data_IF_087333113996
#
_entry.id   IF_087333113996
#
_cell.length_a   1.000
_cell.length_b   1.000
_cell.length_c   1.000
_cell.angle_alpha   90.00
_cell.angle_beta   90.00
_cell.angle_gamma   90.00
#
_symmetry.space_group_name_H-M   'P 1'
#
loop_
_entity.id
_entity.type
_entity.pdbx_description
1 polymer ?
#
# COMPACT_ATOMS: atom_id res chain seq x y z
N UNK A 1 -10.92 5.19 19.80
CA UNK A 1 -9.49 4.96 18.88
C UNK A 1 -9.70 3.38 18.32
N UNK A 2 -9.28 3.43 17.18
CA UNK A 2 -9.52 2.21 16.23
C UNK A 2 -8.25 1.45 16.52
N UNK A 3 -8.44 0.09 17.00
CA UNK A 3 -7.03 -0.25 17.36
C UNK A 3 -6.35 -1.26 16.63
N UNK A 4 -4.65 -1.02 16.32
CA UNK A 4 -3.88 -1.49 15.59
C UNK A 4 -3.56 -2.67 15.84
N UNK A 5 -3.74 -3.64 15.20
CA UNK A 5 -3.32 -5.32 15.74
C UNK A 5 -1.87 -5.38 15.59
N UNK A 6 -1.24 -5.79 16.54
CA UNK A 6 0.39 -6.60 16.39
C UNK A 6 0.27 -7.74 15.92
N UNK A 7 1.34 -8.03 15.07
CA UNK A 7 1.57 -9.40 14.37
C UNK A 7 2.90 -9.01 13.94
N UNK A 8 3.47 -10.20 13.60
CA UNK A 8 4.90 -10.60 13.20
C UNK A 8 4.61 -11.67 11.47
N UNK A 9 4.71 -10.48 10.49
CA UNK A 9 4.31 -11.21 8.99
C UNK A 9 5.28 -12.86 9.04
N UNK A 10 6.24 -12.64 9.28
CA UNK A 10 7.06 -13.65 8.70
C UNK A 10 6.52 -14.90 9.58
N UNK A 11 5.97 -14.60 10.86
CA UNK A 11 5.11 -16.01 11.82
C UNK A 11 3.38 -16.28 11.31
N UNK A 12 2.93 -15.52 10.34
CA UNK A 12 1.75 -15.76 10.64
C UNK A 12 1.49 -16.46 9.06
N UNK A 13 0.58 -17.51 9.23
CA UNK A 13 0.27 -17.94 7.94
C UNK A 13 -0.25 -16.94 6.64
N UNK A 14 -0.18 -17.39 5.54
CA UNK A 14 -0.89 -16.97 4.37
C UNK A 14 -2.27 -17.76 4.46
N UNK A 15 -2.96 -17.23 5.30
CA UNK A 15 -4.52 -17.92 4.93
C UNK A 15 -5.98 -17.13 5.93
N UNK A 16 -6.69 -16.77 5.03
CA UNK A 16 -7.98 -16.12 5.11
C UNK A 16 -8.02 -16.48 7.01
N UNK A 17 -7.73 -17.48 7.66
CA UNK A 17 -7.88 -17.02 9.39
C UNK A 17 -7.28 -15.88 9.76
N UNK A 18 -6.26 -15.10 9.28
CA UNK A 18 -5.43 -13.91 9.71
C UNK A 18 -6.47 -12.87 10.00
N UNK A 19 -7.13 -12.36 8.99
CA UNK A 19 -8.58 -11.82 9.38
C UNK A 19 -9.09 -11.61 10.11
N UNK A 20 -9.55 -12.75 10.35
CA UNK A 20 -10.48 -12.93 11.94
C UNK A 20 -9.29 -13.32 13.32
N UNK A 21 -8.12 -13.56 12.86
CA UNK A 21 -7.40 -13.63 14.16
C UNK A 21 -7.04 -12.28 14.37
N UNK A 22 -6.53 -11.39 13.57
CA UNK A 22 -6.45 -10.00 14.38
C UNK A 22 -7.30 -8.79 14.43
N UNK A 23 -8.81 -8.94 13.96
CA UNK A 23 -9.48 -8.21 13.32
C UNK A 23 -11.15 -8.93 13.36
N UNK A 24 -11.52 -9.93 14.22
CA UNK A 24 -12.71 -10.39 14.24
C UNK A 24 -13.60 -9.34 14.15
N UNK A 25 -13.91 -8.40 14.32
CA UNK A 25 -14.74 -7.77 13.79
C UNK A 25 -15.33 -7.80 12.46
N UNK A 26 -14.49 -8.18 11.90
CA UNK A 26 -14.79 -7.84 10.25
C UNK A 26 -15.92 -9.45 9.95
N UNK A 27 -16.01 -10.28 10.59
CA UNK A 27 -17.16 -11.28 10.69
C UNK A 27 -18.82 -10.55 10.56
N UNK A 28 -18.74 -9.10 11.56
CA UNK A 28 -20.17 -8.21 11.72
C UNK A 28 -20.04 -7.52 10.75
N UNK A 29 -19.75 -7.57 9.46
CA UNK A 29 -19.89 -6.78 8.57
C UNK A 29 -21.25 -7.27 7.80
N UNK A 30 -21.97 -6.06 7.73
CA UNK A 30 -23.36 -5.87 7.43
C UNK A 30 -23.86 -5.73 5.51
N UNK A 31 -22.69 -5.47 5.61
CA UNK A 31 -22.33 -5.11 3.34
C UNK A 31 -23.58 -3.71 3.45
N UNK A 32 -23.60 -2.99 4.21
CA UNK A 32 -24.25 -1.70 4.28
C UNK A 32 -23.69 -0.69 3.31
N UNK A 33 -22.58 -0.79 2.57
CA UNK A 33 -22.08 0.10 1.90
C UNK A 33 -21.45 1.58 2.72
N UNK A 34 -21.73 2.07 3.35
CA UNK A 34 -21.42 3.16 4.34
C UNK A 34 -19.93 3.54 4.68
N UNK A 35 -19.12 2.36 4.35
CA UNK A 35 -17.72 2.46 4.15
C UNK A 35 -17.33 3.28 3.11
N UNK A 36 -17.85 2.93 1.93
CA UNK A 36 -17.71 3.23 0.57
C UNK A 36 -17.76 4.46 0.55
N UNK A 37 -19.03 4.82 0.33
CA UNK A 37 -19.51 6.44 1.05
C UNK A 37 -18.83 7.53 1.21
N UNK A 38 -18.40 7.02 2.32
CA UNK A 38 -17.60 7.61 3.29
C UNK A 38 -16.16 7.77 3.01
N UNK A 39 -15.91 7.00 1.81
CA UNK A 39 -14.38 7.37 1.40
C UNK A 39 -13.60 8.31 0.66
N UNK A 40 -13.24 9.39 1.02
CA UNK A 40 -12.66 10.53 0.35
C UNK A 40 -11.77 10.30 -0.82
N UNK A 41 -11.11 8.79 -0.94
CA UNK A 41 -10.51 8.63 -2.09
C UNK A 41 -11.15 7.65 -3.00
N UNK A 42 -12.75 8.20 -2.85
CA UNK A 42 -13.75 7.60 -3.68
C UNK A 42 -13.86 5.43 -3.69
N UNK A 43 -12.85 4.95 -3.28
CA UNK A 43 -12.66 3.47 -3.14
C UNK A 43 -13.98 3.16 -2.59
N UNK A 44 -13.69 1.58 -3.28
CA UNK A 44 -14.99 0.39 -2.98
C UNK A 44 -14.64 -0.44 -1.94
N UNK A 45 -14.71 0.31 -0.69
CA UNK A 45 -14.33 0.02 0.87
C UNK A 45 -14.98 -1.17 1.24
N UNK A 46 -16.19 -1.20 0.86
CA UNK A 46 -17.05 -2.09 1.06
C UNK A 46 -16.46 -3.85 0.21
N UNK A 47 -16.14 -3.73 -1.18
CA UNK A 47 -15.47 -4.51 -2.06
C UNK A 47 -14.27 -5.16 -0.95
N UNK A 48 -13.31 -4.39 -0.96
CA UNK A 48 -11.83 -5.09 -0.21
C UNK A 48 -12.23 -5.73 0.87
N UNK A 49 -13.12 -5.57 1.75
CA UNK A 49 -13.58 -5.84 3.31
C UNK A 49 -14.13 -7.00 2.54
N UNK A 50 -15.19 -7.40 1.65
CA UNK A 50 -15.58 -8.52 0.80
C UNK A 50 -14.65 -9.25 0.91
N UNK A 51 -13.81 -9.34 -0.45
CA UNK A 51 -12.59 -9.86 -0.51
C UNK A 51 -11.57 -9.97 0.24
N UNK A 52 -11.53 -9.33 1.72
CA UNK A 52 -10.89 -9.93 3.57
C UNK A 52 -11.46 -10.85 3.25
N UNK A 53 -12.91 -11.05 3.89
CA UNK A 53 -13.51 -12.11 4.31
C UNK A 53 -13.37 -13.69 2.99
N UNK A 54 -13.12 -13.39 2.19
CA UNK A 54 -13.71 -14.40 1.09
C UNK A 54 -11.73 -15.25 1.18
N UNK A 55 -10.70 -14.52 1.62
CA UNK A 55 -8.98 -14.32 1.63
C UNK A 55 -8.45 -14.38 0.35
N UNK A 56 -9.30 -13.43 -0.21
CA UNK A 56 -8.81 -12.61 -1.84
C UNK A 56 -7.60 -11.23 -1.44
N UNK A 57 -6.49 -12.42 -1.31
CA UNK A 57 -5.55 -11.19 -0.94
C UNK A 57 -4.87 -9.85 -1.85
N UNK A 58 -5.50 -10.84 -3.45
CA UNK A 58 -4.60 -9.79 -4.40
C UNK A 58 -5.94 -8.78 -4.50
N UNK A 59 -7.20 -8.89 -4.80
CA UNK A 59 -8.07 -8.09 -4.65
C UNK A 59 -8.11 -7.21 -3.22
N UNK A 60 -7.97 -7.61 -2.13
CA UNK A 60 -7.59 -6.79 -1.21
C UNK A 60 -6.67 -5.70 -1.28
N UNK A 61 -5.47 -6.06 -2.20
CA UNK A 61 -4.12 -5.53 -1.89
C UNK A 61 -4.73 -4.17 -3.41
N UNK A 62 -5.18 -4.93 -4.45
CA UNK A 62 -5.25 -3.81 -4.95
C UNK A 62 -6.41 -2.25 -4.85
N UNK A 63 -7.75 -3.01 -4.56
CA UNK A 63 -9.10 -2.14 -4.22
C UNK A 63 -8.56 -1.46 -3.54
N UNK A 64 -7.75 -1.61 -2.39
CA UNK A 64 -6.99 -0.66 -1.31
C UNK A 64 -6.05 0.18 -1.40
N UNK A 65 -5.33 -0.28 -2.57
CA UNK A 65 -4.12 0.47 -3.28
C UNK A 65 -3.90 2.07 -2.33
N UNK A 66 -4.64 2.44 -3.02
CA UNK A 66 -4.88 4.48 -2.71
C UNK A 66 -5.44 4.47 -1.20
N UNK A 67 -5.39 3.85 -0.41
CA UNK A 67 -6.10 4.01 0.77
C UNK A 67 -4.94 4.76 1.77
N UNK A 68 -5.97 5.88 2.13
CA UNK A 68 -4.89 6.91 2.70
C UNK A 68 -4.91 6.71 4.26
N UNK A 69 -5.32 5.67 4.55
CA UNK A 69 -5.73 5.41 6.02
C UNK A 69 -6.30 6.59 7.24
N UNK A 70 -7.00 7.01 6.48
CA UNK A 70 -7.82 8.66 7.12
C UNK A 70 -8.64 7.65 8.31
N UNK A 71 -9.34 6.37 8.32
CA UNK A 71 -9.98 6.13 8.96
C UNK A 71 -11.39 6.62 8.82
N UNK A 72 -11.75 7.44 8.28
CA UNK A 72 -13.61 7.74 7.98
C UNK A 72 -14.25 6.85 7.55
N UNK A 73 -14.25 5.39 6.80
CA UNK A 73 -15.01 4.13 6.87
C UNK A 73 -15.20 3.46 8.32
N UNK A 74 -13.80 3.43 9.22
CA UNK A 74 -14.06 2.92 10.47
C UNK A 74 -15.19 3.90 11.24
N UNK A 75 -14.92 4.98 11.27
CA UNK A 75 -15.91 6.10 12.50
C UNK A 75 -17.44 5.64 11.68
N UNK A 76 -17.67 5.40 10.53
CA UNK A 76 -19.36 5.30 10.17
C UNK A 76 -19.65 3.96 10.36
N UNK A 77 -19.17 3.40 10.31
CA UNK A 77 -19.33 1.72 10.57
C UNK A 77 -19.56 1.23 11.75
N UNK A 78 -21.13 0.70 11.86
CA UNK A 78 -22.00 0.19 12.78
C UNK A 78 -21.54 -0.96 13.23
N UNK A 79 -21.04 -1.70 12.59
CA UNK A 79 -20.00 -3.04 13.48
C UNK A 79 -18.88 -2.89 13.80
N UNK A 80 -17.96 -1.11 13.82
CA UNK A 80 -17.36 -1.43 14.41
C UNK A 80 -16.14 -1.85 13.63
N UNK A 81 -15.80 -1.68 12.24
CA UNK A 81 -15.02 -2.55 11.73
C UNK A 81 -13.82 -1.49 11.89
N UNK A 82 -12.76 -1.79 11.62
CA UNK A 82 -11.27 -0.97 11.26
C UNK A 82 -10.95 -1.34 9.70
N UNK A 83 -11.48 -1.35 8.45
CA UNK A 83 -11.65 -1.83 7.20
C UNK A 83 -9.67 -1.45 7.47
N UNK A 84 -9.23 -0.05 7.17
CA UNK A 84 -7.94 0.53 6.72
C UNK A 84 -7.09 -0.22 7.34
N UNK A 85 -6.78 -1.05 8.63
CA UNK A 85 -6.25 -1.70 8.95
C UNK A 85 -6.15 -3.18 8.80
N UNK A 86 -7.28 -3.64 8.41
CA UNK A 86 -8.11 -4.97 7.62
C UNK A 86 -6.90 -4.58 6.33
N UNK A 87 -7.16 -3.26 5.14
CA UNK A 87 -6.70 -3.28 4.28
C UNK A 87 -5.45 -3.38 3.84
N UNK A 88 -4.93 -2.79 5.54
CA UNK A 88 -3.47 -2.85 5.50
C UNK A 88 -2.40 -4.08 5.72
N UNK A 89 -3.67 -5.07 6.85
CA UNK A 89 -2.70 -6.66 6.55
C UNK A 89 -2.61 -7.49 5.42
N UNK A 90 -4.12 -6.91 4.26
CA UNK A 90 -4.21 -7.82 3.36
C UNK A 90 -2.70 -7.17 2.34
N UNK A 91 -3.08 -6.09 1.79
CA UNK A 91 -1.81 -5.77 1.28
C UNK A 91 0.09 -5.95 2.16
N UNK A 92 0.02 -6.51 2.94
CA UNK A 92 1.53 -6.73 3.38
C UNK A 92 0.97 -8.37 3.35
N UNK A 93 0.29 -8.68 3.61
CA UNK A 93 0.46 -10.36 3.43
C UNK A 93 0.64 -10.80 1.51
N UNK A 94 0.15 -9.88 0.65
CA UNK A 94 -0.02 -10.30 -0.34
C UNK A 94 1.39 -9.88 -1.04
N UNK A 95 2.11 -8.71 -0.41
CA UNK A 95 2.92 -8.31 -1.12
C UNK A 95 4.25 -9.33 -0.37
N UNK A 96 4.19 -9.84 0.71
CA UNK A 96 5.11 -10.89 1.27
C UNK A 96 5.02 -12.21 0.49
N UNK A 97 3.88 -13.17 0.43
CA UNK A 97 3.68 -13.90 -0.38
C UNK A 97 3.40 -14.28 -1.64
N UNK A 98 2.55 -13.75 -1.86
CA UNK A 98 1.72 -13.63 -3.85
C UNK A 98 2.64 -12.73 -4.87
N UNK A 99 2.82 -11.33 -4.24
CA UNK A 99 3.32 -10.29 -5.14
C UNK A 99 4.93 -10.84 -5.60
N UNK A 100 5.07 -11.16 -6.79
CA UNK A 100 6.64 -11.19 -6.80
C UNK A 100 7.54 -10.19 -7.04
N UNK A 101 8.66 -10.65 -7.12
CA UNK A 101 10.05 -9.21 -7.21
C UNK A 101 9.81 -8.77 -8.68
N UNK A 102 9.37 -7.61 -8.71
CA UNK A 102 9.56 -6.85 -10.32
C UNK A 102 11.12 -6.93 -10.49
N UNK A 103 11.10 -7.76 -11.89
CA UNK A 103 12.81 -7.84 -12.85
C UNK A 103 13.35 -6.19 -12.76
N UNK A 104 12.15 -5.53 -13.43
CA UNK A 104 13.06 -3.94 -13.27
C UNK A 104 13.59 -3.56 -11.92
N UNK A 105 12.52 -3.89 -10.74
CA UNK A 105 13.63 -3.58 -9.34
C UNK A 105 14.84 -4.22 -9.18
N UNK A 106 15.04 -5.31 -9.38
CA UNK A 106 15.91 -6.42 -9.57
C UNK A 106 17.46 -5.55 -10.66
N UNK A 107 17.08 -5.21 -11.72
CA UNK A 107 18.04 -4.61 -12.15
C UNK A 107 18.25 -3.41 -11.53
N UNK A 108 17.49 -2.47 -11.14
CA UNK A 108 17.65 -1.36 -10.60
C UNK A 108 18.97 -1.70 -9.68
N UNK A 109 18.50 -2.52 -8.65
CA UNK A 109 19.54 -2.77 -7.15
C UNK A 109 21.20 -3.16 -8.12
N UNK A 110 20.82 -3.62 -8.93
CA UNK A 110 22.21 -4.27 -9.52
C UNK A 110 22.81 -2.70 -9.78
N UNK A 111 22.18 -2.35 -10.82
CA UNK A 111 22.75 -0.68 -11.28
C UNK A 111 23.58 0.23 -10.38
N UNK A 112 22.93 0.03 -8.67
CA UNK A 112 23.36 0.60 -7.90
C UNK A 112 24.37 0.18 -7.38
N UNK A 113 24.39 -0.99 -6.86
CA UNK A 113 25.09 -1.59 -6.25
C UNK A 113 26.70 -1.94 -7.83
N UNK A 114 26.43 -1.49 -8.66
CA UNK A 114 27.73 -1.84 -9.83
C UNK A 114 27.89 -0.05 -9.45
N UNK A 115 27.38 0.71 -9.38
CA UNK A 115 27.67 1.98 -8.95
C UNK A 115 27.73 2.89 -10.59
N UNK A 116 26.87 2.00 -10.90
CA UNK A 116 26.87 2.75 -12.38
C UNK A 116 26.43 4.05 -12.90
N UNK A 117 25.65 5.22 -11.68
CA UNK A 117 25.04 6.44 -11.78
C UNK A 117 25.95 7.16 -11.11
N UNK A 118 26.96 6.53 -9.88
CA UNK A 118 27.52 7.64 -8.83
C UNK A 118 28.05 8.47 -9.68
N UNK A 119 29.09 8.77 -10.76
CA UNK A 119 29.97 9.80 -11.29
C UNK A 119 28.93 10.72 -11.64
N UNK A 120 27.70 10.95 -12.07
CA UNK A 120 26.84 11.49 -12.59
C UNK A 120 26.04 12.55 -11.21
N UNK A 121 25.67 11.45 -10.42
CA UNK A 121 25.08 11.63 -9.06
C UNK A 121 26.31 12.98 -8.56
N UNK A 122 27.62 12.48 -8.24
CA UNK A 122 28.14 13.15 -7.74
C UNK A 122 28.63 14.63 -8.75
N UNK A 123 28.68 14.44 -9.61
CA UNK A 123 28.49 16.18 -10.39
C UNK A 123 27.13 16.74 -9.97
N UNK A 124 26.06 16.20 -9.81
CA UNK A 124 24.99 17.22 -9.41
C UNK A 124 25.06 17.50 -8.19
N UNK A 125 25.24 16.51 -7.45
CA UNK A 125 25.58 16.94 -6.01
C UNK A 125 26.57 18.02 -5.40
N UNK A 126 27.38 18.02 -6.35
CA UNK A 126 29.17 18.96 -5.87
C UNK A 126 28.60 20.35 -6.98
N UNK A 127 27.26 20.20 -8.18
CA UNK A 127 27.35 21.46 -8.26
C UNK A 127 26.71 22.68 -8.36
N UNK A 128 27.56 23.56 -8.77
CA UNK A 128 27.32 24.99 -7.58
C UNK A 128 25.72 25.57 -8.19
N UNK A 129 25.22 26.07 -7.32
CA UNK A 129 23.57 26.77 -7.56
C UNK A 129 23.24 26.99 -8.94
N UNK A 130 24.37 27.48 -9.20
CA UNK A 130 24.29 28.45 -10.59
C UNK A 130 24.36 27.45 -12.23
N UNK A 131 24.95 26.30 -11.78
CA UNK A 131 25.01 24.96 -12.95
C UNK A 131 24.09 24.32 -12.41
N UNK A 132 23.30 24.06 -11.34
CA UNK A 132 22.13 23.27 -10.76
C UNK A 132 20.88 23.91 -11.61
N UNK A 133 20.90 25.65 -11.50
CA UNK A 133 19.63 26.16 -11.97
C UNK A 133 19.91 25.88 -13.34
N UNK A 134 21.02 25.78 -14.53
CA UNK A 134 21.23 25.67 -15.69
C UNK A 134 20.65 24.11 -16.60
N UNK A 135 21.42 22.95 -15.87
CA UNK A 135 21.19 21.77 -15.80
C UNK A 135 19.64 21.98 -15.46
N UNK A 136 18.79 22.16 -15.00
CA UNK A 136 17.06 22.12 -14.39
C UNK A 136 16.64 23.24 -15.65
N UNK A 137 17.27 23.52 -16.25
CA UNK A 137 16.77 24.69 -17.61
C UNK A 137 16.86 23.74 -18.51
N UNK A 138 17.69 23.23 -18.93
CA UNK A 138 18.04 22.26 -20.10
C UNK A 138 17.95 21.13 -20.09
N UNK A 139 17.18 20.13 -18.85
CA UNK A 139 16.58 19.21 -18.80
C UNK A 139 15.56 18.71 -19.94
N UNK A 140 15.83 17.37 -20.43
CA UNK A 140 14.71 17.17 -21.12
C UNK A 140 13.44 16.69 -20.37
N UNK A 141 12.42 17.35 -20.83
CA UNK A 141 11.33 16.93 -20.03
C UNK A 141 10.61 15.50 -20.70
N UNK A 142 10.24 14.48 -20.25
CA UNK A 142 9.50 13.50 -20.63
C UNK A 142 8.36 13.90 -21.39
N UNK A 143 8.02 13.42 -22.25
CA UNK A 143 6.75 13.91 -23.21
C UNK A 143 5.17 13.70 -22.40
N UNK A 144 4.73 14.17 -22.31
CA UNK A 144 3.27 13.84 -21.45
C UNK A 144 2.54 12.75 -22.42
#
# INVERSE_FOLDING_TARGET
PAEKANYDIEKEKYAVSIFFKHYPEIAKCLSCNTCTKACPQELEVMDYVQAAIKGDFEKVAEESFDCIQCGLCAVRCPSEIVQYHIAQLGRRMFGRYENPEPEHLKRRVKEIEDGKFNKEMDKIISAAKNELEKLYAERVRESD
#
